data_IF_372603294315
#
_entry.id   IF_372603294315
#
_cell.length_a   1.000
_cell.length_b   1.000
_cell.length_c   1.000
_cell.angle_alpha   90.00
_cell.angle_beta   90.00
_cell.angle_gamma   90.00
#
_symmetry.space_group_name_H-M   'P 1'
#
loop_
_entity.id
_entity.type
_entity.pdbx_description
1 polymer ?
#
# COMPACT_ATOMS: atom_id res chain seq x y z
N UNK A 1 20.24 -5.27 5.53
CA UNK A 1 21.86 -4.57 5.91
C UNK A 1 22.23 -4.00 4.82
N UNK A 2 23.03 -2.95 5.16
CA UNK A 2 23.69 -1.85 4.05
C UNK A 2 24.59 -2.94 3.66
N UNK A 3 24.84 -2.87 2.14
CA UNK A 3 26.00 -3.82 1.70
C UNK A 3 27.27 -2.79 1.79
N UNK A 4 28.64 -3.71 2.24
CA UNK A 4 29.95 -2.45 2.28
C UNK A 4 29.81 -1.60 1.58
N UNK A 5 30.32 0.43 1.86
CA UNK A 5 30.44 1.12 1.15
C UNK A 5 29.49 1.57 0.52
N UNK A 6 28.25 1.41 1.12
CA UNK A 6 26.75 2.28 0.40
C UNK A 6 26.43 2.95 1.02
N UNK A 7 26.05 4.17 0.80
CA UNK A 7 25.66 5.18 1.27
C UNK A 7 24.02 5.41 1.79
N UNK A 8 23.76 5.78 2.92
CA UNK A 8 22.03 5.76 3.23
C UNK A 8 21.41 6.72 2.29
N UNK A 9 21.80 7.58 1.31
CA UNK A 9 21.28 8.74 0.46
C UNK A 9 21.41 8.69 -0.64
N UNK A 10 21.81 7.43 -0.82
CA UNK A 10 21.62 6.13 -2.27
C UNK A 10 21.09 5.47 -2.60
N UNK A 11 20.15 4.86 -1.36
CA UNK A 11 19.18 3.94 -1.16
C UNK A 11 17.94 4.19 -1.16
N UNK A 12 17.21 3.60 -1.53
CA UNK A 12 15.44 3.11 -1.40
C UNK A 12 14.99 2.28 -0.50
N UNK A 13 14.38 2.65 0.86
CA UNK A 13 13.71 1.37 2.03
C UNK A 13 12.44 1.54 1.75
N UNK A 14 11.97 0.42 1.45
CA UNK A 14 10.16 -0.18 1.21
C UNK A 14 10.04 -0.64 2.05
N UNK A 15 8.61 -0.41 2.87
CA UNK A 15 8.04 -0.98 3.57
C UNK A 15 8.25 -0.44 4.85
N UNK A 16 8.78 0.96 4.78
CA UNK A 16 9.54 1.59 6.11
C UNK A 16 9.19 3.27 6.35
N UNK A 17 8.55 3.93 7.31
CA UNK A 17 8.40 5.07 7.59
C UNK A 17 10.26 5.69 8.55
N UNK A 18 10.64 6.44 7.65
CA UNK A 18 12.05 7.23 8.05
C UNK A 18 12.18 8.51 8.13
N UNK A 19 11.93 8.64 9.26
CA UNK A 19 12.30 10.28 10.00
C UNK A 19 13.32 10.79 9.83
N UNK A 20 14.01 11.24 8.30
CA UNK A 20 15.15 11.34 8.53
C UNK A 20 14.96 12.25 6.70
N UNK A 21 15.31 13.39 6.87
CA UNK A 21 14.96 14.08 5.11
C UNK A 21 15.68 14.02 4.52
N UNK A 22 17.09 12.98 4.62
CA UNK A 22 18.08 12.52 3.91
C UNK A 22 18.05 11.37 3.40
N UNK A 23 16.89 10.57 3.66
CA UNK A 23 16.67 8.89 3.56
C UNK A 23 15.74 9.08 2.71
N UNK A 24 15.56 8.31 1.37
CA UNK A 24 14.30 7.93 0.95
C UNK A 24 13.69 6.64 1.15
N UNK A 25 12.70 6.85 1.90
CA UNK A 25 11.94 5.40 1.73
C UNK A 25 9.60 5.78 1.54
N UNK A 26 9.90 4.98 1.59
CA UNK A 26 8.40 3.95 1.45
C UNK A 26 7.49 3.51 2.39
N UNK A 27 6.57 4.33 3.40
CA UNK A 27 5.78 3.18 4.35
C UNK A 27 4.87 3.67 4.39
N UNK A 28 3.60 2.97 5.47
CA UNK A 28 2.28 3.19 5.42
C UNK A 28 1.95 3.13 6.46
N UNK A 29 2.78 2.62 7.84
CA UNK A 29 1.86 1.96 9.13
C UNK A 29 2.01 3.33 10.36
N UNK A 30 2.90 4.53 9.89
CA UNK A 30 2.89 5.58 10.61
C UNK A 30 1.42 6.51 10.36
N UNK A 31 1.12 7.06 11.73
CA UNK A 31 -0.10 7.90 11.61
C UNK A 31 0.19 9.01 12.60
N UNK A 32 0.39 10.60 11.86
CA UNK A 32 0.57 11.27 13.16
C UNK A 32 -0.80 11.62 14.37
N UNK A 33 -0.01 11.48 14.97
CA UNK A 33 -1.38 11.60 16.76
C UNK A 33 -1.91 12.84 16.62
N UNK A 34 -1.55 14.31 16.19
CA UNK A 34 -3.01 15.38 15.70
C UNK A 34 -1.88 16.53 14.78
N UNK A 35 -3.04 16.61 13.66
CA UNK A 35 -2.12 17.37 12.58
C UNK A 35 -2.28 18.83 13.00
N UNK A 36 -2.92 19.40 14.02
CA UNK A 36 -3.02 20.55 14.79
C UNK A 36 -1.47 20.64 15.56
N UNK A 37 -1.01 19.62 15.51
CA UNK A 37 0.13 20.05 16.39
C UNK A 37 1.27 18.98 16.14
N UNK A 38 1.56 19.44 14.67
CA UNK A 38 3.05 18.91 13.92
C UNK A 38 4.47 19.69 14.58
N UNK A 39 5.15 18.12 14.85
CA UNK A 39 6.62 18.99 15.25
C UNK A 39 7.31 20.25 14.49
N UNK A 40 7.90 20.65 14.83
CA UNK A 40 8.89 21.67 14.17
C UNK A 40 9.76 21.01 12.98
N UNK A 41 9.98 19.64 13.42
CA UNK A 41 10.46 18.76 11.91
C UNK A 41 10.15 18.05 11.17
N UNK A 42 9.02 18.12 11.49
CA UNK A 42 8.18 17.25 10.28
C UNK A 42 8.35 16.90 8.93
N UNK A 43 8.94 18.09 8.57
CA UNK A 43 9.95 17.92 7.36
C UNK A 43 10.46 16.85 6.91
N UNK A 44 11.11 16.00 7.87
CA UNK A 44 11.80 14.63 8.12
C UNK A 44 11.49 13.57 7.56
N UNK A 45 9.93 13.72 7.16
CA UNK A 45 9.15 12.87 6.07
C UNK A 45 8.78 13.41 4.77
N UNK A 46 9.66 14.55 4.12
CA UNK A 46 9.37 15.17 3.08
C UNK A 46 10.16 14.48 1.66
N UNK A 47 11.09 12.98 2.17
CA UNK A 47 11.42 12.23 1.66
C UNK A 47 11.50 10.80 1.87
N UNK A 48 10.00 10.72 2.16
CA UNK A 48 9.12 9.31 2.57
C UNK A 48 7.75 9.21 2.32
N UNK A 49 7.75 8.65 0.96
CA UNK A 49 6.22 8.36 0.62
C UNK A 49 5.53 7.94 1.09
N UNK A 50 4.47 8.50 2.22
CA UNK A 50 3.63 8.49 3.12
C UNK A 50 2.40 8.31 2.83
N UNK A 51 1.49 7.93 2.58
CA UNK A 51 -0.32 7.83 2.12
C UNK A 51 -0.77 8.88 3.22
N UNK A 52 -0.83 8.11 4.69
CA UNK A 52 -1.14 8.73 5.58
C UNK A 52 -1.31 10.08 5.85
N UNK A 53 0.37 11.03 5.86
CA UNK A 53 0.92 11.54 5.86
C UNK A 53 0.43 12.77 4.25
N UNK A 54 0.22 12.38 3.33
CA UNK A 54 0.18 12.71 2.18
C UNK A 54 -1.76 13.41 1.83
N UNK A 55 -2.79 12.28 2.90
CA UNK A 55 -4.19 12.28 2.86
C UNK A 55 -3.93 13.65 4.39
N UNK A 56 -3.08 13.83 5.16
CA UNK A 56 -3.40 14.48 5.97
C UNK A 56 -4.41 14.17 6.88
N UNK A 57 -3.94 12.33 7.44
CA UNK A 57 -4.88 12.11 8.29
C UNK A 57 -4.06 11.98 9.48
N UNK A 58 -4.56 12.11 10.78
CA UNK A 58 -4.57 11.72 12.11
C UNK A 58 -5.13 10.77 12.98
N UNK A 59 -4.65 10.36 14.17
CA UNK A 59 -4.78 9.21 14.63
C UNK A 59 -6.45 10.02 15.68
N UNK A 60 -5.84 11.29 16.30
CA UNK A 60 -7.35 12.24 16.69
C UNK A 60 -8.11 11.86 16.16
N UNK A 61 -8.62 12.23 14.79
CA UNK A 61 -9.55 12.61 13.73
C UNK A 61 -10.29 11.37 12.80
N UNK A 62 -9.02 10.95 12.22
CA UNK A 62 -9.24 10.31 11.01
C UNK A 62 -8.51 9.18 11.06
N UNK A 63 -8.03 8.29 12.36
CA UNK A 63 -7.52 7.41 12.29
C UNK A 63 -7.98 5.77 11.37
N UNK A 64 -9.86 6.00 11.75
CA UNK A 64 -10.12 5.01 10.97
C UNK A 64 -10.18 4.96 9.61
N UNK A 65 -9.80 6.30 9.05
CA UNK A 65 -9.53 6.20 7.07
C UNK A 65 -7.66 6.15 6.96
N UNK A 66 -6.88 5.50 7.74
CA UNK A 66 -5.53 5.24 7.37
C UNK A 66 -5.24 4.53 6.36
N UNK A 67 -4.50 4.03 5.86
CA UNK A 67 -4.13 3.33 4.39
C UNK A 67 -4.60 1.93 4.94
N UNK A 68 -5.38 1.46 4.15
CA UNK A 68 -5.80 0.08 4.65
C UNK A 68 -5.37 -1.39 3.86
N UNK A 69 -4.31 -0.98 2.66
CA UNK A 69 -3.95 -1.82 1.67
C UNK A 69 -2.11 -1.99 2.02
N UNK A 70 -1.22 -3.17 1.85
CA UNK A 70 -0.32 -2.88 1.88
C UNK A 70 0.47 -2.61 0.83
N UNK A 71 2.12 -1.75 0.98
CA UNK A 71 2.94 -1.04 0.83
C UNK A 71 3.30 -1.73 -0.32
N UNK A 72 2.88 -2.57 -1.62
CA UNK A 72 2.99 -2.89 -3.16
C UNK A 72 1.81 -2.56 -3.32
N UNK A 73 0.66 -2.09 -2.73
CA UNK A 73 -0.89 -1.63 -3.71
C UNK A 73 -0.14 0.03 -4.09
N UNK A 74 0.45 0.71 -2.64
CA UNK A 74 1.31 1.79 -3.15
C UNK A 74 1.97 2.50 -4.11
N UNK A 75 2.77 1.48 -4.36
CA UNK A 75 3.86 1.23 -5.11
C UNK A 75 3.12 1.14 -6.88
N UNK A 76 2.35 0.10 -6.89
CA UNK A 76 1.23 -0.55 -8.51
C UNK A 76 1.00 1.07 -8.39
N UNK A 77 0.34 1.25 -7.28
CA UNK A 77 -0.53 3.10 -7.71
C UNK A 77 0.38 3.61 -8.53
N UNK A 78 1.43 3.64 -7.98
CA UNK A 78 2.19 5.05 -8.27
C UNK A 78 2.72 4.86 -9.38
N UNK A 79 3.58 3.39 -9.71
CA UNK A 79 4.24 3.38 -10.82
C UNK A 79 3.55 2.76 -11.78
N UNK A 80 2.47 2.57 -11.73
CA UNK A 80 1.51 2.08 -12.91
C UNK A 80 0.95 2.88 -13.77
N UNK A 81 1.50 4.34 -13.31
CA UNK A 81 0.78 5.68 -14.06
C UNK A 81 1.84 6.09 -15.03
N UNK A 82 2.96 4.81 -14.97
CA UNK A 82 4.19 5.63 -15.16
C UNK A 82 5.10 4.65 -16.43
N UNK A 83 4.56 2.90 -16.15
CA UNK A 83 4.88 2.39 -16.84
C UNK A 83 3.93 0.90 -16.92
N UNK A 84 3.36 1.01 -17.90
CA UNK A 84 2.53 -0.23 -17.49
C UNK A 84 3.22 -1.97 -17.29
N UNK A 85 2.27 -2.22 -16.40
CA UNK A 85 2.58 -3.62 -15.13
C UNK A 85 1.48 -4.76 -14.68
N UNK A 86 2.19 -5.74 -16.03
CA UNK A 86 1.08 -6.76 -15.99
C UNK A 86 0.89 -7.67 -15.09
N UNK A 87 -0.14 -8.12 -14.41
CA UNK A 87 -0.37 -8.27 -13.01
C UNK A 87 -0.76 -9.80 -13.50
N UNK A 88 0.31 -11.15 -13.28
CA UNK A 88 -0.66 -12.45 -13.20
C UNK A 88 -1.55 -12.94 -12.54
N UNK A 89 -2.50 -13.33 -13.32
CA UNK A 89 -3.65 -13.90 -12.60
C UNK A 89 -3.44 -14.69 -11.30
N UNK A 90 -2.15 -15.35 -11.28
CA UNK A 90 -1.58 -16.37 -9.98
C UNK A 90 -1.14 -15.30 -8.94
N UNK A 91 -0.57 -14.15 -9.13
CA UNK A 91 -0.31 -12.74 -8.37
C UNK A 91 -1.17 -12.51 -7.57
N UNK A 92 -3.14 -12.37 -8.04
CA UNK A 92 -3.90 -11.85 -7.55
C UNK A 92 -4.16 -12.04 -5.75
N UNK A 93 -3.76 -13.56 -5.18
CA UNK A 93 -4.23 -14.34 -4.56
C UNK A 93 -3.32 -13.86 -3.22
N UNK A 94 -2.04 -13.64 -3.28
CA UNK A 94 -0.70 -13.13 -2.76
C UNK A 94 -0.90 -11.63 -2.69
N UNK A 95 -1.38 -10.88 -3.80
CA UNK A 95 -1.34 -9.80 -2.98
C UNK A 95 -2.81 -9.06 -2.42
N UNK A 96 -3.93 -9.60 -2.97
CA UNK A 96 -5.04 -9.63 -1.76
C UNK A 96 -4.50 -10.04 -0.17
N UNK A 97 -3.91 -10.92 -0.12
CA UNK A 97 -2.91 -11.30 1.48
C UNK A 97 -2.54 -10.70 2.11
N UNK A 98 -1.37 -9.26 1.12
CA UNK A 98 -0.27 -8.57 1.93
C UNK A 98 -0.81 -7.42 2.97
N UNK A 99 -0.08 -7.68 4.11
CA UNK A 99 -0.18 -6.86 5.06
C UNK A 99 -1.94 -6.82 5.24
N UNK A 100 -2.82 -8.02 5.52
CA UNK A 100 -4.00 -8.28 6.26
C UNK A 100 -5.07 -7.15 4.59
N UNK A 101 -4.59 -7.01 3.78
CA UNK A 101 -5.12 -6.79 2.78
C UNK A 101 -6.88 -7.40 2.31
N UNK A 102 -6.96 -8.58 2.46
CA UNK A 102 -7.89 -8.86 2.24
C UNK A 102 -9.08 -8.78 3.34
N UNK A 103 -8.52 -8.88 4.64
CA UNK A 103 -9.91 -8.64 5.80
C UNK A 103 -9.92 -7.23 6.07
N UNK A 104 -9.04 -6.73 5.71
CA UNK A 104 -9.57 -4.67 5.31
C UNK A 104 -10.51 -4.56 4.25
N UNK A 105 -10.57 -4.96 3.10
CA UNK A 105 -11.69 -5.15 2.17
C UNK A 105 -13.07 -5.57 2.73
N UNK A 106 -12.94 -6.58 3.77
CA UNK A 106 -14.42 -6.77 4.26
C UNK A 106 -14.72 -6.21 5.47
N UNK A 107 -13.87 -5.94 6.14
CA UNK A 107 -13.97 -5.10 7.38
C UNK A 107 -14.24 -3.18 7.52
N UNK A 108 -13.78 -2.85 6.19
CA UNK A 108 -13.51 -1.60 6.01
C UNK A 108 -13.37 -1.15 4.41
N UNK A 109 -14.43 -1.75 3.78
CA UNK A 109 -15.04 -1.58 2.29
C UNK A 109 -14.69 0.02 1.85
N UNK A 110 -15.58 0.93 2.47
CA UNK A 110 -15.75 2.57 2.13
C UNK A 110 -14.47 2.92 2.25
N UNK A 111 -13.38 2.71 2.64
CA UNK A 111 -12.15 3.20 3.71
C UNK A 111 -10.98 3.25 2.28
N UNK A 112 -11.19 1.03 1.74
CA UNK A 112 -10.31 0.51 1.12
C UNK A 112 -11.24 1.27 -0.69
N UNK A 113 -12.32 1.63 -1.03
CA UNK A 113 -12.74 2.09 -2.17
C UNK A 113 -12.51 3.76 -2.03
N UNK A 114 -12.48 4.40 -1.43
CA UNK A 114 -11.76 5.72 -0.79
C UNK A 114 -10.14 5.68 -1.36
N UNK A 115 -8.87 4.79 -1.00
CA UNK A 115 -7.90 4.50 -0.96
C UNK A 115 -7.80 4.13 -2.83
N UNK A 116 -8.66 3.17 -3.08
CA UNK A 116 -8.17 2.65 -4.74
C UNK A 116 -8.74 3.62 -5.66
N UNK A 117 -9.97 4.38 -4.89
CA UNK A 117 -10.07 5.97 -5.90
C UNK A 117 -9.06 6.89 -5.95
N UNK A 118 -8.20 7.18 -4.83
CA UNK A 118 -7.25 8.27 -4.74
C UNK A 118 -5.84 7.37 -5.43
N UNK A 119 -5.90 6.51 -5.62
CA UNK A 119 -5.03 5.38 -6.34
C UNK A 119 -5.14 5.73 -7.82
N UNK A 120 -6.53 5.80 -8.21
CA UNK A 120 -6.79 5.75 -9.67
C UNK A 120 -7.01 4.18 -10.37
N UNK A 121 -7.44 3.57 -9.38
CA UNK A 121 -7.41 2.02 -9.39
C UNK A 121 -8.51 1.52 -10.12
N UNK A 122 -9.54 2.47 -10.42
CA UNK A 122 -10.62 2.16 -11.40
C UNK A 122 -10.51 2.48 -13.05
N UNK A 123 -9.14 3.10 -13.54
CA UNK A 123 -8.47 3.26 -14.82
C UNK A 123 -8.38 1.59 -15.36
N UNK A 124 -8.85 1.07 -16.46
CA UNK A 124 -8.59 -0.13 -16.81
C UNK A 124 -6.56 -0.67 -17.17
N UNK A 125 -6.06 0.43 -17.27
CA UNK A 125 -4.74 0.63 -17.76
C UNK A 125 -3.95 0.28 -15.86
N UNK A 126 -4.72 0.63 -15.05
CA UNK A 126 -3.93 0.49 -13.50
C UNK A 126 -3.71 -0.83 -13.49
N UNK A 127 -2.64 -1.41 -12.59
CA UNK A 127 -2.05 -2.22 -12.12
C UNK A 127 -2.89 -3.34 -10.91
N UNK A 128 -3.88 -2.10 -10.26
CA UNK A 128 -4.88 -2.08 -9.26
C UNK A 128 -6.23 -2.18 -9.39
N UNK A 129 -6.15 -2.13 -10.81
CA UNK A 129 -8.02 -2.21 -11.71
C UNK A 129 -7.79 -4.06 -11.51
N UNK A 130 -6.80 -4.73 -12.57
CA UNK A 130 -6.66 -6.12 -12.49
C UNK A 130 -6.47 -6.85 -11.46
N UNK A 131 -6.17 -6.19 -10.03
CA UNK A 131 -6.38 -6.67 -8.37
C UNK A 131 -7.13 -6.67 -7.75
N UNK A 132 -8.54 -5.58 -8.18
CA UNK A 132 -9.62 -4.93 -7.42
C UNK A 132 -10.96 -5.01 -8.30
N UNK A 133 -10.64 -4.64 -9.54
CA UNK A 133 -11.94 -4.32 -10.44
C UNK A 133 -12.00 -5.58 -11.50
N UNK A 134 -11.15 -6.48 -11.46
CA UNK A 134 -11.22 -7.61 -12.24
C UNK A 134 -12.76 -8.39 -12.22
N UNK A 135 -13.20 -8.94 -13.09
CA UNK A 135 -14.06 -10.28 -13.49
C UNK A 135 -13.72 -11.58 -13.57
N UNK A 136 -12.48 -11.69 -12.92
CA UNK A 136 -11.65 -13.32 -13.34
C UNK A 136 -11.43 -14.16 -12.41
N UNK A 137 -12.80 -13.76 -11.65
CA UNK A 137 -12.98 -14.10 -9.82
C UNK A 137 -14.54 -13.53 -9.38
N UNK A 138 -15.22 -14.81 -9.67
CA UNK A 138 -16.34 -14.61 -8.71
C UNK A 138 -16.37 -14.80 -7.28
N UNK A 139 -17.05 -14.86 -6.34
CA UNK A 139 -16.69 -14.57 -4.60
C UNK A 139 -16.21 -16.46 -4.37
N UNK A 140 -17.38 -17.27 -5.34
CA UNK A 140 -16.83 -18.81 -5.35
C UNK A 140 -15.61 -19.05 -5.81
N UNK A 141 -15.06 -18.82 -6.97
CA UNK A 141 -13.47 -18.71 -7.95
C UNK A 141 -12.55 -18.29 -7.02
N UNK A 142 -12.78 -16.98 -6.34
CA UNK A 142 -11.62 -16.42 -5.46
C UNK A 142 -11.71 -17.04 -3.72
N UNK A 143 -12.70 -17.31 -3.76
CA UNK A 143 -12.36 -18.56 -2.74
C UNK A 143 -11.90 -19.99 -2.89
N UNK A 144 -12.11 -20.61 -3.92
CA UNK A 144 -11.45 -21.70 -4.49
C UNK A 144 -10.07 -21.71 -4.99
N UNK A 145 -10.00 -20.42 -5.35
CA UNK A 145 -8.36 -19.76 -5.89
C UNK A 145 -7.47 -19.75 -4.57
N UNK A 146 -8.10 -19.22 -3.35
CA UNK A 146 -7.36 -18.71 -2.42
C UNK A 146 -6.90 -20.05 -1.31
N UNK A 147 -7.81 -21.27 -1.74
CA UNK A 147 -7.92 -22.41 -0.98
C UNK A 147 -6.99 -22.96 -1.86
N UNK A 148 -6.51 -23.08 -3.15
CA UNK A 148 -5.70 -23.79 -3.79
C UNK A 148 -3.91 -22.91 -3.30
N UNK A 149 -4.31 -21.59 -3.15
CA UNK A 149 -3.28 -20.72 -3.06
C UNK A 149 -2.60 -21.45 -1.53
N UNK A 150 -3.30 -21.70 -0.20
CA UNK A 150 -2.87 -21.86 0.43
C UNK A 150 -2.67 -23.69 0.95
N UNK A 151 -3.03 -24.55 -0.21
CA UNK A 151 -2.68 -25.85 -0.14
C UNK A 151 -1.09 -26.12 -0.77
N UNK A 152 -1.06 -25.03 -1.62
CA UNK A 152 0.22 -24.69 -2.66
C UNK A 152 1.58 -24.58 -1.88
N UNK A 153 1.50 -23.68 -0.76
CA UNK A 153 1.89 -22.77 -0.03
C UNK A 153 2.03 -23.38 1.21
N UNK A 154 1.97 -24.84 1.76
CA UNK A 154 2.43 -24.86 3.39
C UNK A 154 3.10 -23.75 4.21
N UNK A 155 1.71 -23.20 4.75
CA UNK A 155 1.85 -22.17 5.92
C UNK A 155 1.00 -23.55 7.45
#
# INVERSE_FOLDING_TARGET
MLKKDEKVKNCVFLDMDIFRNYVRSLGHHMVLYNKKNKPANWFNFDNCIQPNIIRDYDAKTKFSQKYPLGAIHLILGIIGHKKKIEIKKSAICPLLYTDGTFKNLFNYPENCLSWLNFLCAEDKNSPLNTIFFNDHYTTSSLMIALNDFFKKGEI
#
